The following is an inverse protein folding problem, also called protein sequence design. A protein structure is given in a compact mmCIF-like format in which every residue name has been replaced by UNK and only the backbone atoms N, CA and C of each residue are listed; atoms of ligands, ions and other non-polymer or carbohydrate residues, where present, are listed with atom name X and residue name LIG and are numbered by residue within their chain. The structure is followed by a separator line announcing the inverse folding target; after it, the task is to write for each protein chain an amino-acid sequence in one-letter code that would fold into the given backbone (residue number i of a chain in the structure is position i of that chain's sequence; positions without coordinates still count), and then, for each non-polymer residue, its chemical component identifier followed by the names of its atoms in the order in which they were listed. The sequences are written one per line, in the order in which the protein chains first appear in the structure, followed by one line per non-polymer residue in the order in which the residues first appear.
data_IF_388547830046
#
_entry.id   IF_388547830046
#
_cell.length_a   1.000
_cell.length_b   1.000
_cell.length_c   1.000
_cell.angle_alpha   90.00
_cell.angle_beta   90.00
_cell.angle_gamma   90.00
#
_symmetry.space_group_name_H-M   'P 1'
#
loop_
_entity.id
_entity.type
_entity.pdbx_description
1 polymer ?
#
# COMPACT_ATOMS: atom_id res chain seq x y z
N UNK A 1 -3.40 17.81 0.37
CA UNK A 1 -1.88 17.58 -0.26
C UNK A 1 -0.46 17.36 1.02
N UNK A 2 -0.07 16.77 0.57
CA UNK A 2 1.37 17.06 1.88
C UNK A 2 2.09 18.01 1.99
N UNK A 3 2.62 18.50 3.05
CA UNK A 3 3.36 19.28 3.83
C UNK A 3 4.94 18.96 3.08
N UNK A 4 4.97 20.74 2.67
CA UNK A 4 6.43 20.70 1.09
C UNK A 4 6.29 20.40 -0.08
N UNK A 5 4.81 20.81 -0.69
CA UNK A 5 4.45 19.94 -1.76
C UNK A 5 4.87 21.61 -3.12
N UNK A 6 4.84 21.53 -4.27
CA UNK A 6 5.67 21.99 -5.04
C UNK A 6 4.67 22.77 -5.75
N UNK A 7 3.01 22.33 -5.82
CA UNK A 7 1.56 23.24 -6.11
C UNK A 7 1.75 24.73 -6.18
N UNK A 8 2.37 25.47 -5.79
CA UNK A 8 2.48 27.10 -5.46
C UNK A 8 3.22 27.24 -6.78
N UNK A 9 4.54 26.47 -6.89
CA UNK A 9 4.79 26.94 -8.48
C UNK A 9 4.64 26.41 -9.60
N UNK A 10 3.84 25.13 -9.43
CA UNK A 10 3.09 24.71 -10.72
C UNK A 10 1.84 25.36 -11.34
N UNK A 11 1.23 25.87 -10.32
CA UNK A 11 0.30 26.93 -10.53
C UNK A 11 0.66 28.25 -11.17
N UNK A 12 2.18 28.85 -10.96
CA UNK A 12 2.67 29.78 -11.99
C UNK A 12 3.25 29.21 -13.60
N UNK A 13 2.78 27.95 -13.63
CA UNK A 13 3.02 27.19 -15.33
C UNK A 13 4.57 28.03 -15.37
N UNK A 14 5.37 27.39 -14.79
CA UNK A 14 6.86 26.93 -15.14
C UNK A 14 7.37 26.21 -16.64
N UNK A 15 6.91 25.27 -16.94
CA UNK A 15 7.16 24.43 -17.87
C UNK A 15 5.58 24.19 -18.99
N UNK A 16 6.00 24.14 -20.18
CA UNK A 16 4.88 23.63 -21.41
C UNK A 16 3.83 22.54 -21.12
N UNK A 17 4.12 21.91 -20.53
CA UNK A 17 3.42 20.70 -19.77
C UNK A 17 3.83 20.36 -18.79
N UNK A 18 3.09 19.93 -18.01
CA UNK A 18 3.21 19.93 -16.12
C UNK A 18 2.47 18.29 -15.97
N UNK A 19 2.99 17.41 -14.77
CA UNK A 19 2.72 16.39 -14.51
C UNK A 19 2.89 15.99 -13.25
N UNK A 20 1.45 15.48 -12.52
CA UNK A 20 1.69 15.19 -11.10
C UNK A 20 1.72 13.81 -11.17
N UNK A 21 2.20 13.70 -10.35
CA UNK A 21 2.59 11.98 -9.71
C UNK A 21 3.56 11.02 -8.87
N UNK A 22 3.09 10.20 -8.40
CA UNK A 22 3.77 9.46 -7.24
C UNK A 22 3.28 10.10 -5.87
N UNK A 23 3.64 11.25 -5.80
CA UNK A 23 3.85 11.47 -4.35
C UNK A 23 2.39 11.67 -3.65
N UNK A 24 1.57 12.26 -4.63
CA UNK A 24 0.10 12.03 -3.96
C UNK A 24 -0.76 11.43 -4.66
N UNK A 25 -1.83 11.59 -3.99
CA UNK A 25 -3.00 9.70 -4.54
C UNK A 25 -4.31 10.68 -5.03
N UNK A 26 -4.45 11.95 -5.39
CA UNK A 26 -5.47 12.47 -6.31
C UNK A 26 -5.15 13.69 -6.87
N UNK A 27 -5.75 14.33 -7.21
CA UNK A 27 -6.08 15.40 -8.35
C UNK A 27 -5.68 16.43 -7.45
N UNK A 28 -4.55 17.72 -8.38
CA UNK A 28 -4.04 18.99 -7.80
C UNK A 28 -5.47 19.58 -7.59
N UNK A 29 -6.07 19.30 -8.65
CA UNK A 29 -7.01 20.39 -8.38
C UNK A 29 -6.85 22.02 -9.32
N UNK A 30 -5.03 21.94 -9.56
CA UNK A 30 -5.04 22.78 -10.08
C UNK A 30 -5.12 22.97 -11.57
N UNK A 31 -5.75 23.86 -12.43
CA UNK A 31 -6.22 23.93 -14.21
C UNK A 31 -4.41 24.09 -14.90
N UNK A 32 -3.73 24.23 -14.38
CA UNK A 32 -1.97 24.53 -14.44
C UNK A 32 -1.34 23.13 -15.13
N UNK A 33 -1.80 22.14 -14.17
CA UNK A 33 -1.35 20.82 -14.23
C UNK A 33 -1.93 20.04 -15.23
N UNK A 34 -1.68 19.36 -16.42
CA UNK A 34 -1.91 19.19 -17.43
C UNK A 34 -2.10 17.59 -17.55
N UNK A 35 -1.19 16.71 -16.83
CA UNK A 35 -1.21 15.10 -16.94
C UNK A 35 -1.58 14.88 -15.37
N UNK A 36 -1.94 13.46 -15.11
CA UNK A 36 -1.84 12.98 -13.56
C UNK A 36 -1.09 11.62 -14.28
N UNK A 37 -0.55 11.10 -13.71
CA UNK A 37 0.64 9.92 -14.05
C UNK A 37 -0.33 9.08 -12.87
N UNK A 38 -0.50 7.95 -13.76
CA UNK A 38 -1.20 6.73 -12.84
C UNK A 38 -1.03 5.26 -13.65
N UNK A 39 -2.19 4.43 -13.52
CA UNK A 39 -2.48 3.47 -14.46
C UNK A 39 -3.31 2.76 -14.23
N UNK A 40 -3.70 1.78 -15.37
CA UNK A 40 -5.40 1.36 -15.52
C UNK A 40 -6.08 0.69 -14.33
N UNK A 41 -5.43 0.29 -13.47
CA UNK A 41 -5.83 -0.16 -12.06
C UNK A 41 -6.19 0.75 -10.90
N UNK A 42 -5.47 2.01 -10.45
CA UNK A 42 -5.31 2.87 -9.84
C UNK A 42 -6.81 3.46 -10.66
N UNK A 43 -6.67 3.59 -12.01
CA UNK A 43 -7.73 4.34 -12.71
C UNK A 43 -8.03 4.00 -13.58
N UNK A 44 -9.05 3.44 -13.67
CA UNK A 44 -9.90 2.73 -15.30
C UNK A 44 -10.16 3.88 -15.86
N UNK A 45 -10.00 3.63 -17.43
CA UNK A 45 -10.49 4.11 -18.18
C UNK A 45 -12.36 4.54 -17.96
N UNK A 46 -13.03 4.02 -17.42
CA UNK A 46 -14.42 4.17 -17.42
C UNK A 46 -14.32 5.24 -16.28
N UNK A 47 -13.30 5.84 -15.51
CA UNK A 47 -13.41 6.89 -14.50
C UNK A 47 -12.92 7.94 -14.86
N UNK A 48 -12.38 8.22 -15.96
CA UNK A 48 -11.97 8.96 -16.97
C UNK A 48 -12.28 10.77 -16.24
N UNK A 49 -13.60 11.09 -16.47
CA UNK A 49 -14.26 11.94 -15.38
C UNK A 49 -14.49 12.22 -14.13
N UNK A 50 -13.19 11.17 -13.29
CA UNK A 50 -14.01 11.02 -11.56
C UNK A 50 -13.10 12.27 -10.46
N UNK A 51 -13.49 13.55 -10.95
CA UNK A 51 -13.18 14.42 -10.39
C UNK A 51 -11.46 14.72 -10.00
N UNK A 52 -11.22 14.56 -11.20
CA UNK A 52 -9.79 15.32 -11.42
C UNK A 52 -9.50 16.36 -12.47
N UNK A 53 -8.90 17.29 -12.14
CA UNK A 53 -8.62 18.43 -13.55
C UNK A 53 -7.30 18.32 -14.00
N UNK A 54 -6.38 17.23 -14.37
CA UNK A 54 -5.76 16.42 -14.90
C UNK A 54 -5.98 15.58 -15.88
N UNK A 55 -5.58 15.38 -17.01
CA UNK A 55 -6.32 14.28 -17.52
C UNK A 55 -4.78 12.89 -17.62
N UNK A 56 -5.50 11.78 -17.13
CA UNK A 56 -4.87 10.85 -16.71
C UNK A 56 -3.82 10.26 -17.53
N UNK A 57 -2.69 10.47 -17.15
CA UNK A 57 -1.44 9.29 -18.04
C UNK A 57 -1.34 8.46 -17.16
N UNK A 58 -1.61 7.41 -17.97
CA UNK A 58 -1.84 5.88 -17.70
C UNK A 58 -0.62 5.23 -18.17
N UNK A 59 0.54 4.31 -17.33
CA UNK A 59 1.40 3.46 -17.85
C UNK A 59 0.26 2.31 -17.98
N UNK A 60 1.51 1.21 -18.51
CA UNK A 60 0.70 -0.25 -19.14
C UNK A 60 1.00 -0.97 -17.78
N UNK A 61 1.80 -0.75 -17.07
CA UNK A 61 1.30 -1.06 -15.88
C UNK A 61 1.61 -0.42 -14.47
N UNK A 62 2.05 -0.39 -13.38
CA UNK A 62 1.97 0.39 -12.01
C UNK A 62 2.39 1.38 -12.34
N UNK A 63 1.96 2.38 -11.42
CA UNK A 63 2.67 3.65 -11.95
C UNK A 63 3.59 3.50 -11.17
N UNK A 64 3.85 3.14 -9.80
CA UNK A 64 5.00 2.97 -8.66
C UNK A 64 6.23 2.12 -9.45
N UNK A 65 7.23 2.16 -9.17
CA UNK A 65 8.33 1.44 -9.17
C UNK A 65 9.07 1.42 -7.72
N UNK A 66 9.01 0.58 -7.07
CA UNK A 66 9.60 0.20 -5.78
C UNK A 66 11.47 0.10 -6.02
N UNK A 67 11.87 0.80 -5.36
CA UNK A 67 13.55 0.87 -5.01
C UNK A 67 13.68 0.98 -3.87
N UNK A 68 14.26 -0.57 -3.18
CA UNK A 68 14.25 0.48 -1.16
C UNK A 68 15.85 0.64 -1.54
N UNK A 69 15.66 2.05 -0.80
CA UNK A 69 17.06 2.84 -0.92
C UNK A 69 17.70 2.58 0.41
N UNK A 70 17.37 2.02 1.49
CA UNK A 70 17.74 1.50 2.73
C UNK A 70 18.24 0.09 2.57
N UNK A 71 18.03 -0.51 1.42
CA UNK A 71 18.11 -2.27 1.15
C UNK A 71 19.48 -2.29 0.29
N UNK A 72 20.24 -1.64 0.32
CA UNK A 72 21.65 -1.90 0.05
C UNK A 72 21.88 -3.00 1.20
N UNK A 73 21.82 -2.79 2.44
CA UNK A 73 22.29 -3.83 2.95
C UNK A 73 21.24 -4.89 3.78
N UNK A 74 20.09 -4.87 3.54
CA UNK A 74 19.52 -5.58 3.85
C UNK A 74 18.73 -6.11 2.75
N UNK A 75 19.39 -7.55 2.87
CA UNK A 75 18.68 -8.24 1.49
C UNK A 75 17.69 -9.18 1.82
N UNK A 76 16.42 -9.06 1.42
CA UNK A 76 15.27 -9.88 1.98
C UNK A 76 15.81 -11.22 1.40
N UNK A 77 15.00 -12.11 2.11
CA UNK A 77 15.36 -13.67 1.78
C UNK A 77 14.17 -14.82 2.07
N UNK A 78 13.76 -15.08 1.58
CA UNK A 78 12.92 -16.17 1.91
C UNK A 78 12.97 -16.40 3.59
N UNK A 79 11.94 -16.83 4.27
CA UNK A 79 12.24 -17.43 5.98
C UNK A 79 10.56 -17.63 5.56
N UNK A 80 10.78 -18.59 6.97
CA UNK A 80 9.49 -19.19 7.39
C UNK A 80 8.44 -18.17 8.16
N UNK A 81 7.23 -18.65 7.94
CA UNK A 81 5.95 -17.53 8.33
C UNK A 81 6.78 -17.91 9.78
N UNK A 82 6.63 -16.76 10.58
CA UNK A 82 6.49 -16.55 12.19
C UNK A 82 6.11 -17.48 12.96
N UNK A 83 4.21 -17.63 12.03
CA UNK A 83 3.51 -18.49 13.20
C UNK A 83 3.77 -19.96 13.46
N UNK A 84 4.97 -20.12 12.01
CA UNK A 84 4.94 -21.77 12.25
C UNK A 84 6.51 -22.23 13.45
N UNK A 85 6.98 -21.15 13.57
CA UNK A 85 7.90 -21.58 14.95
C UNK A 85 6.83 -20.93 16.65
N UNK A 86 5.64 -20.23 16.69
CA UNK A 86 5.12 -19.16 17.71
C UNK A 86 3.76 -20.29 18.19
N UNK A 87 2.97 -21.06 17.01
CA UNK A 87 1.94 -20.92 17.00
C UNK A 87 1.01 -20.82 17.60
N UNK A 88 1.16 -18.86 16.71
CA UNK A 88 0.10 -18.27 16.39
C UNK A 88 0.04 -16.98 15.44
N UNK A 89 -0.74 -16.52 14.86
CA UNK A 89 -0.34 -15.96 13.73
C UNK A 89 -0.49 -14.32 14.42
N UNK A 90 0.59 -13.44 13.78
CA UNK A 90 0.54 -12.15 13.64
C UNK A 90 0.51 -11.57 12.93
N UNK A 91 -1.02 -10.70 12.73
CA UNK A 91 -1.51 -9.50 11.78
C UNK A 91 -0.45 -8.09 11.82
N UNK A 92 -0.21 -7.94 11.22
CA UNK A 92 0.58 -6.30 11.23
C UNK A 92 0.21 -5.46 10.08
N UNK A 93 -0.08 -4.07 10.56
CA UNK A 93 -0.06 -2.68 10.08
C UNK A 93 0.59 -1.71 10.47
N UNK A 94 1.82 -1.32 9.45
CA UNK A 94 2.35 -0.21 9.60
C UNK A 94 2.19 0.92 8.85
N UNK A 95 0.45 1.07 8.61
CA UNK A 95 0.28 2.12 8.34
C UNK A 95 0.44 3.26 9.26
N UNK A 96 0.21 4.63 8.45
CA UNK A 96 -0.08 5.71 9.45
C UNK A 96 -1.76 5.53 9.90
N UNK A 97 -1.90 5.45 11.35
CA UNK A 97 -3.06 5.57 11.81
C UNK A 97 -4.18 6.48 11.90
N UNK A 98 -3.83 7.66 11.01
CA UNK A 98 -4.55 8.51 10.35
C UNK A 98 -5.09 7.75 9.34
N UNK A 99 -5.06 6.83 8.47
CA UNK A 99 -5.48 6.14 7.56
C UNK A 99 -6.56 5.21 7.96
N UNK A 100 -6.63 4.81 9.17
CA UNK A 100 -7.10 3.24 10.03
C UNK A 100 -8.54 3.82 10.22
N UNK A 101 -9.73 3.67 9.74
CA UNK A 101 -11.37 4.22 9.83
C UNK A 101 -11.70 2.91 10.73
N UNK A 102 -12.98 3.58 11.48
CA UNK A 102 -13.78 2.71 12.64
C UNK A 102 -13.71 1.61 11.83
N UNK A 103 -14.55 1.76 10.35
CA UNK A 103 -15.48 0.09 9.45
C UNK A 103 -13.88 -0.84 9.20
N UNK A 104 -12.28 -0.50 9.12
CA UNK A 104 -11.01 -1.08 9.32
C UNK A 104 -10.88 -1.81 10.96
N UNK A 105 -11.20 -1.01 11.83
CA UNK A 105 -11.18 -1.69 12.77
C UNK A 105 -11.79 -2.51 13.58
N UNK A 106 -13.08 -2.48 12.85
CA UNK A 106 -14.15 -3.65 13.01
C UNK A 106 -13.65 -4.78 12.32
N UNK A 107 -13.51 -5.01 10.70
CA UNK A 107 -12.93 -5.73 9.93
C UNK A 107 -11.55 -6.75 11.11
N UNK A 108 -10.82 -5.93 11.36
CA UNK A 108 -9.77 -6.34 12.14
C UNK A 108 -9.89 -6.89 13.87
N UNK A 109 -11.14 -6.56 14.12
CA UNK A 109 -11.71 -7.09 15.02
C UNK A 109 -12.16 -8.56 14.83
N UNK A 110 -12.98 -8.78 13.40
CA UNK A 110 -13.37 -9.64 12.81
C UNK A 110 -12.55 -10.78 12.62
N UNK A 111 -11.40 -9.84 11.99
CA UNK A 111 -10.51 -10.98 11.49
C UNK A 111 -10.03 -12.13 12.90
N UNK A 112 -9.39 -11.06 14.01
CA UNK A 112 -9.03 -11.51 15.42
C UNK A 112 -9.59 -12.19 15.64
N UNK A 113 -10.86 -12.40 15.90
CA UNK A 113 -11.92 -12.73 16.26
C UNK A 113 -12.41 -14.41 15.81
N UNK A 114 -12.36 -14.70 14.50
CA UNK A 114 -12.49 -15.93 13.50
C UNK A 114 -11.00 -16.92 13.84
N UNK A 115 -10.04 -15.91 14.10
CA UNK A 115 -8.40 -16.64 14.02
C UNK A 115 -8.29 -16.22 15.54
N UNK A 116 -8.36 -17.13 16.18
CA UNK A 116 -8.01 -17.42 17.99
C UNK A 116 -6.70 -17.30 18.41
N UNK A 117 -6.39 -16.74 19.25
CA UNK A 117 -4.93 -16.60 19.88
C UNK A 117 -3.83 -15.62 18.74
N UNK A 118 -4.50 -15.32 17.84
CA UNK A 118 -3.93 -14.28 16.98
C UNK A 118 -3.67 -12.77 17.81
N UNK A 119 -2.66 -12.00 16.92
CA UNK A 119 -1.96 -10.79 17.37
C UNK A 119 -2.44 -10.25 16.53
N UNK A 120 -2.37 -8.45 17.30
CA UNK A 120 -2.39 -7.29 15.40
C UNK A 120 -0.98 -6.87 16.27
N UNK A 121 -0.25 -6.02 15.08
CA UNK A 121 0.83 -5.27 15.56
C UNK A 121 -0.06 -4.29 14.87
N UNK A 122 0.18 -3.06 15.35
CA UNK A 122 -0.04 -1.79 15.07
C UNK A 122 1.47 -1.07 14.95
N UNK A 123 2.18 -0.52 14.19
CA UNK A 123 3.11 0.18 13.98
C UNK A 123 3.34 1.81 13.50
N UNK A 124 3.08 2.68 14.00
CA UNK A 124 2.87 4.09 13.80
C UNK A 124 3.78 5.05 14.58
N UNK A 125 3.85 6.60 14.11
CA UNK A 125 4.24 8.10 14.79
C UNK A 125 3.45 7.72 16.38
N UNK A 126 1.80 7.72 15.99
CA UNK A 126 1.05 7.90 17.01
C UNK A 126 1.21 6.99 18.41
N UNK A 127 2.11 5.63 18.09
CA UNK A 127 2.18 4.78 19.13
C UNK A 127 3.46 4.92 19.90
N UNK A 128 4.11 6.10 19.10
CA UNK A 128 5.62 6.54 19.99
C UNK A 128 5.28 7.61 21.35
N UNK A 129 4.04 7.84 21.72
CA UNK A 129 3.46 8.75 22.57
C UNK A 129 2.42 7.83 23.48
N UNK A 130 2.54 7.63 24.94
CA UNK A 130 1.98 6.83 25.77
C UNK A 130 -0.16 7.08 25.87
N UNK A 131 -0.05 8.54 25.29
CA UNK A 131 -1.45 8.78 25.01
C UNK A 131 -2.03 8.59 23.46
N UNK A 132 -1.59 8.75 23.05
CA UNK A 132 -1.02 8.20 21.86
C UNK A 132 -1.63 6.11 21.65
N UNK A 133 -0.82 5.80 22.13
CA UNK A 133 -1.21 4.50 22.70
C UNK A 133 -2.81 3.60 23.42
N UNK A 134 -2.79 5.01 24.07
CA UNK A 134 -4.41 4.42 25.12
C UNK A 134 -5.34 5.14 23.62
N UNK A 135 -5.24 6.26 23.04
CA UNK A 135 -6.40 6.31 22.37
C UNK A 135 -6.52 5.06 20.99
N UNK A 136 -5.23 4.51 20.66
CA UNK A 136 -5.94 3.30 20.15
C UNK A 136 -6.62 2.12 20.91
N UNK A 137 -5.58 2.01 21.52
CA UNK A 137 -6.75 0.98 22.59
C UNK A 137 -7.95 0.81 23.09
N UNK A 138 -8.63 2.44 23.50
CA UNK A 138 -9.54 2.75 23.61
C UNK A 138 -10.71 3.02 22.41
N UNK A 139 -10.27 3.16 21.11
CA UNK A 139 -10.89 2.75 20.19
C UNK A 139 -11.18 1.75 19.57
N UNK A 140 -10.21 0.75 19.95
CA UNK A 140 -10.31 -0.44 19.28
C UNK A 140 -11.25 -1.39 20.16
N UNK A 141 -11.22 -0.86 21.61
CA UNK A 141 -12.27 -1.59 22.43
C UNK A 141 -14.35 -0.81 22.40
N UNK A 142 -14.05 0.52 22.21
CA UNK A 142 -15.10 0.78 21.89
C UNK A 142 -15.81 0.17 20.72
N UNK A 143 -15.67 -0.14 19.75
CA UNK A 143 -15.67 -0.80 18.33
C UNK A 143 -15.86 -2.36 19.11
N UNK A 144 -15.85 -2.92 20.44
CA UNK A 144 -15.67 -4.24 20.78
C UNK A 144 -14.69 -4.94 20.40
N UNK A 145 -13.58 -4.68 20.17
CA UNK A 145 -12.15 -5.40 20.08
C UNK A 145 -11.89 -5.76 21.83
N UNK A 146 -11.01 -6.90 21.83
CA UNK A 146 -10.36 -6.72 22.92
C UNK A 146 -8.90 -6.32 22.63
N UNK A 147 -8.29 -4.92 23.53
CA UNK A 147 -7.26 -4.42 23.61
C UNK A 147 -5.75 -4.83 23.70
N UNK A 148 -6.11 -6.39 24.52
CA UNK A 148 -4.66 -7.12 24.99
C UNK A 148 -4.35 -7.96 23.73
N UNK A 149 -4.99 -8.18 22.73
CA UNK A 149 -4.46 -8.77 21.54
C UNK A 149 -3.64 -7.26 20.61
N UNK A 150 -3.73 -6.62 20.97
CA UNK A 150 -3.18 -5.37 20.03
C UNK A 150 -1.50 -4.98 20.98
N UNK A 151 -0.76 -5.41 19.75
CA UNK A 151 0.99 -4.97 19.84
C UNK A 151 0.91 -3.57 19.48
N UNK A 152 1.33 -2.67 20.62
CA UNK A 152 1.34 -1.19 19.79
C UNK A 152 2.87 -0.49 19.82
N UNK A 153 3.24 -0.20 18.80
CA UNK A 153 4.90 -0.11 18.60
C UNK A 153 5.38 1.43 18.06
N UNK A 154 6.40 2.02 18.62
CA UNK A 154 6.53 2.63 17.97
C UNK A 154 7.08 3.28 16.70
N UNK A 155 7.42 4.02 16.21
CA UNK A 155 8.07 4.42 15.18
C UNK A 155 9.57 4.81 15.23
N UNK A 156 10.70 3.74 14.49
CA UNK A 156 11.70 3.54 14.71
C UNK A 156 12.33 3.34 13.05
N UNK A 157 13.92 3.82 13.17
CA UNK A 157 14.19 3.54 11.62
C UNK A 157 14.60 2.45 11.15
N UNK A 158 14.36 1.47 11.94
CA UNK A 158 14.65 -0.17 11.99
C UNK A 158 13.51 -0.97 11.16
N UNK A 159 12.74 -0.27 10.99
CA UNK A 159 11.17 -0.87 10.70
C UNK A 159 11.23 -1.78 10.06
N UNK A 160 12.07 -2.08 9.18
CA UNK A 160 11.83 -3.04 7.89
C UNK A 160 11.76 -4.21 8.75
N UNK A 161 13.50 -4.69 9.34
CA UNK A 161 13.46 -5.90 10.13
C UNK A 161 12.19 -6.19 11.21
N UNK A 162 11.30 -5.77 11.15
CA UNK A 162 9.94 -5.70 12.53
C UNK A 162 9.26 -6.42 11.15
N UNK A 163 9.18 -6.54 10.07
CA UNK A 163 8.38 -7.09 9.51
C UNK A 163 8.35 -8.61 9.52
N UNK A 164 9.81 -9.26 9.79
CA UNK A 164 9.99 -10.16 10.07
C UNK A 164 9.47 -10.90 11.43
N UNK A 165 8.60 -10.53 12.56
CA UNK A 165 7.58 -10.82 13.42
C UNK A 165 5.88 -10.66 12.95
N UNK A 166 5.77 -10.02 11.70
CA UNK A 166 4.00 -10.68 11.03
C UNK A 166 3.71 -11.65 10.11
N UNK A 167 3.18 -12.32 10.18
CA UNK A 167 2.55 -13.18 9.35
C UNK A 167 1.91 -12.78 7.63
N UNK A 168 0.85 -11.11 8.47
CA UNK A 168 -0.08 -11.31 7.32
C UNK A 168 -0.53 -9.88 7.68
N UNK A 169 0.21 -8.94 6.49
CA UNK A 169 -0.65 -7.26 6.60
C UNK A 169 -1.62 -7.22 6.02
N UNK A 170 -2.43 -6.55 7.13
CA UNK A 170 -3.71 -5.93 6.95
C UNK A 170 -3.38 -4.29 6.17
N UNK A 171 -4.02 -4.19 5.12
CA UNK A 171 -3.63 -2.56 4.64
C UNK A 171 -4.97 -2.04 4.30
N UNK A 172 -4.90 -0.59 5.20
CA UNK A 172 -6.02 0.12 5.46
C UNK A 172 -6.30 0.83 4.12
N UNK A 173 -7.97 0.57 4.55
CA UNK A 173 -9.30 1.29 3.72
C UNK A 173 -9.62 2.64 4.01
N UNK A 174 -9.88 3.53 3.22
CA UNK A 174 -10.43 3.60 1.40
C UNK A 174 -8.79 4.20 1.20
N UNK A 175 -7.77 4.84 1.97
CA UNK A 175 -6.35 5.04 1.80
C UNK A 175 -5.57 4.36 2.01
N UNK A 176 -4.98 3.38 0.99
CA UNK A 176 -4.17 2.09 0.95
C UNK A 176 -3.11 2.43 1.38
N UNK A 177 -1.74 1.75 1.98
CA UNK A 177 -0.43 1.93 2.05
C UNK A 177 0.18 2.31 0.27
N UNK A 178 1.10 2.95 0.24
CA UNK A 178 1.94 2.61 -1.16
C UNK A 178 3.39 2.02 -0.69
N UNK A 179 4.23 3.24 0.02
CA UNK A 179 5.41 2.23 0.56
C UNK A 179 5.08 1.02 1.55
N UNK A 180 4.68 1.54 2.29
CA UNK A 180 4.25 -0.22 3.54
C UNK A 180 3.76 -0.92 3.13
N UNK A 181 3.44 -0.87 1.37
CA UNK A 181 2.45 -2.53 1.25
C UNK A 181 4.03 -2.59 0.30
N UNK A 182 4.56 -2.21 -0.46
CA UNK A 182 5.28 -2.27 -1.16
C UNK A 182 7.05 -3.04 -0.17
N UNK A 183 7.32 -2.30 1.08
CA UNK A 183 8.00 -2.95 2.21
C UNK A 183 7.57 -4.34 2.94
N UNK A 184 6.54 -4.39 2.95
CA UNK A 184 6.04 -5.89 3.41
C UNK A 184 6.05 -6.81 2.73
N UNK A 185 5.86 -6.72 1.25
CA UNK A 185 5.98 -7.67 -0.53
C UNK A 185 7.71 -8.08 -0.14
N UNK A 186 8.16 -6.74 -0.18
CA UNK A 186 9.34 -6.82 -0.11
C UNK A 186 10.36 -7.74 0.47
N UNK A 187 9.94 -7.74 1.94
CA UNK A 187 10.44 -8.08 3.61
C UNK A 187 9.93 -9.72 3.53
N UNK A 188 8.83 -9.88 1.96
CA UNK A 188 8.70 -11.66 2.22
C UNK A 188 6.63 -11.65 2.96
N UNK A 189 6.07 -10.67 3.21
CA UNK A 189 5.03 -10.75 3.71
C UNK A 189 3.81 -10.14 3.52
N UNK A 190 2.75 -11.51 3.35
CA UNK A 190 1.53 -11.33 2.33
C UNK A 190 0.51 -10.15 2.83
N UNK A 191 0.27 -9.08 2.10
CA UNK A 191 -0.86 -7.83 2.10
C UNK A 191 -1.98 -8.17 1.65
N UNK A 192 -3.14 -8.45 3.01
CA UNK A 192 -3.87 -8.25 2.18
C UNK A 192 -5.00 -6.82 1.66
N UNK A 193 -5.11 -6.48 0.40
CA UNK A 193 -5.31 -5.26 0.56
C UNK A 193 -6.79 -5.40 -0.17
N UNK A 194 -7.83 -3.95 0.43
CA UNK A 194 -8.83 -3.99 0.04
C UNK A 194 -8.93 -2.82 -1.41
N UNK A 195 -9.67 -3.03 -2.52
CA UNK A 195 -9.86 -2.44 -3.64
C UNK A 195 -11.38 -1.39 -3.36
N UNK A 196 -10.85 -0.32 -3.94
CA UNK A 196 -12.06 0.58 -3.34
C UNK A 196 -12.21 1.21 -4.70
N UNK A 197 -13.26 2.41 -4.85
CA UNK A 197 -13.65 3.16 -5.90
C UNK A 197 -12.59 4.29 -5.97
N UNK A 198 -12.01 4.87 -5.33
CA UNK A 198 -11.16 6.19 -5.82
C UNK A 198 -9.51 5.57 -6.03
N UNK A 199 -8.75 6.63 -6.50
CA UNK A 199 -7.39 6.40 -6.92
C UNK A 199 -6.86 6.01 -5.97
N UNK A 200 -6.30 6.51 -4.64
CA UNK A 200 -6.19 6.17 -3.57
C UNK A 200 -6.60 5.03 -2.59
N UNK A 201 -7.86 4.40 -3.20
CA UNK A 201 -7.86 3.00 -2.50
C UNK A 201 -7.76 2.27 -3.50
N UNK A 202 -7.20 2.14 -4.47
CA UNK A 202 -7.18 1.40 -5.31
C UNK A 202 -5.38 0.94 -5.72
N UNK A 203 -4.42 1.73 -4.73
CA UNK A 203 -3.16 1.56 -4.72
C UNK A 203 -2.23 0.04 -4.06
N UNK A 204 -2.93 -0.43 -2.95
CA UNK A 204 -2.99 -1.68 -3.09
C UNK A 204 -3.33 -2.58 -4.05
N UNK A 205 -4.02 -2.64 -4.61
CA UNK A 205 -4.47 -3.56 -5.81
C UNK A 205 -3.34 -3.66 -7.06
N UNK A 206 -3.05 -2.10 -7.47
CA UNK A 206 -2.02 -2.21 -8.12
C UNK A 206 -0.51 -2.39 -7.93
N UNK A 207 -0.58 -2.31 -6.55
CA UNK A 207 0.70 -2.89 -6.36
C UNK A 207 0.84 -4.47 -5.99
N UNK A 208 0.13 -4.57 -5.54
CA UNK A 208 0.08 -6.52 -5.69
C UNK A 208 -0.13 -7.07 -6.98
N UNK A 209 -1.02 -6.69 -7.93
CA UNK A 209 -0.83 -7.25 -9.42
C UNK A 209 0.53 -7.01 -9.85
N UNK A 210 1.19 -5.83 -10.10
CA UNK A 210 2.61 -5.52 -10.03
C UNK A 210 3.36 -6.53 -9.50
N UNK A 211 3.71 -7.13 -8.34
CA UNK A 211 3.83 -7.79 -7.86
C UNK A 211 4.27 -9.48 -7.90
N UNK A 212 2.52 -9.42 -8.82
CA UNK A 212 2.87 -10.62 -9.17
C UNK A 212 1.46 -11.97 -8.26
N UNK A 213 0.54 -11.13 -7.13
CA UNK A 213 -0.08 -11.67 -6.18
C UNK A 213 -1.66 -11.31 -5.85
N UNK A 214 -2.30 -10.86 -7.12
CA UNK A 214 -3.37 -10.57 -7.37
C UNK A 214 -4.50 -10.86 -6.65
N UNK A 215 -4.22 -12.39 -6.19
CA UNK A 215 -5.25 -13.46 -5.73
C UNK A 215 -4.98 -12.49 -3.91
N UNK A 216 -4.71 -11.70 -3.12
CA UNK A 216 -4.61 -11.02 -1.92
C UNK A 216 -5.55 -9.91 -1.89
N UNK A 217 -5.72 -9.60 -3.42
CA UNK A 217 -6.63 -8.13 -3.47
C UNK A 217 -8.38 -8.70 -3.23
N UNK A 218 -8.91 -7.36 -2.29
CA UNK A 218 -10.23 -8.58 -1.82
C UNK A 218 -11.22 -6.71 -2.85
N UNK A 219 -12.49 -7.22 -3.26
CA UNK A 219 -13.09 -6.32 -3.57
C UNK A 219 -14.47 -5.99 -2.78
N UNK A 220 -14.29 -6.51 -1.76
CA UNK A 220 -15.34 -6.05 -0.63
C UNK A 220 -14.44 -6.42 0.61
N UNK A 221 -15.41 -5.65 1.70
CA UNK A 221 -14.88 -5.79 3.14
C UNK A 221 -14.95 -7.49 3.79
N UNK A 222 -16.13 -8.08 2.99
CA UNK A 222 -16.62 -9.64 3.48
C UNK A 222 -15.32 -10.43 2.84
N UNK A 223 -14.95 -10.38 1.24
CA UNK A 223 -13.66 -10.63 1.30
C UNK A 223 -11.87 -10.71 1.81
N UNK A 224 -12.00 -8.81 2.30
CA UNK A 224 -10.82 -8.45 3.12
C UNK A 224 -10.96 -9.86 4.39
N UNK A 225 -11.83 -9.81 4.72
CA UNK A 225 -11.69 -10.80 6.07
C UNK A 225 -12.05 -12.14 5.92
N UNK A 226 -12.42 -12.49 5.09
CA UNK A 226 -12.23 -14.27 4.31
C UNK A 226 -10.94 -14.50 4.12
N UNK A 227 -10.35 -13.25 3.36
CA UNK A 227 -8.64 -13.81 2.65
C UNK A 227 -8.24 -13.96 3.42
N UNK A 228 -8.00 -13.08 4.50
CA UNK A 228 -7.01 -12.76 5.67
C UNK A 228 -7.22 -14.00 6.83
N UNK A 229 -8.51 -14.42 6.83
CA UNK A 229 -8.53 -15.46 7.88
C UNK A 229 -8.67 -16.80 7.18
N UNK A 230 -8.85 -16.90 5.68
CA UNK A 230 -8.20 -18.59 5.17
C UNK A 230 -6.44 -18.14 5.07
N UNK A 231 -6.08 -17.23 4.83
CA UNK A 231 -4.60 -17.40 4.34
C UNK A 231 -3.85 -17.76 6.40
N UNK A 232 -4.73 -16.80 7.23
CA UNK A 232 -4.06 -17.04 8.29
C UNK A 232 -4.24 -18.84 9.27
N UNK A 233 -5.60 -19.98 8.45
CA UNK A 233 -6.01 -20.64 8.47
C UNK A 233 -5.07 -21.37 7.77
N UNK A 234 -4.30 -21.65 6.58
CA UNK A 234 -3.84 -22.74 5.28
C UNK A 234 -1.77 -22.11 6.15
N UNK A 235 -1.72 -22.83 7.02
CA UNK A 235 -0.18 -22.20 7.04
C UNK A 235 0.40 -23.10 6.47
N UNK A 236 0.23 -24.21 5.46
CA UNK A 236 1.10 -24.37 4.22
C UNK A 236 1.20 -23.19 3.35
N UNK A 237 -0.42 -22.28 2.75
CA UNK A 237 -0.09 -21.81 1.78
C UNK A 237 1.30 -19.83 2.45
N UNK A 238 0.67 -19.74 3.51
CA UNK A 238 0.96 -18.92 4.42
C UNK A 238 2.98 -18.90 4.49
N UNK A 239 3.43 -19.68 5.24
CA UNK A 239 4.78 -20.32 5.07
C UNK A 239 5.48 -20.67 3.37
N UNK A 240 4.64 -20.75 2.57
CA UNK A 240 5.14 -20.74 1.11
C UNK A 240 5.55 -19.38 0.72
N UNK A 241 4.30 -18.56 1.01
CA UNK A 241 4.29 -17.02 0.70
C UNK A 241 5.70 -16.50 1.44
N UNK A 242 5.69 -16.75 2.38
CA UNK A 242 6.85 -15.89 3.10
C UNK A 242 8.36 -16.58 2.23
N UNK A 243 8.62 -17.66 2.04
CA UNK A 243 9.90 -18.16 1.11
C UNK A 243 9.51 -17.71 0.07
N UNK A 244 8.72 -17.40 -0.89
CA UNK A 244 8.51 -17.29 -2.30
C UNK A 244 8.36 -15.56 -2.91
N UNK A 245 8.05 -14.90 -1.71
CA UNK A 245 7.21 -13.25 -1.91
C UNK A 245 8.84 -12.52 -2.42
N UNK A 246 10.01 -12.81 -1.56
CA UNK A 246 11.17 -11.68 -1.85
C UNK A 246 11.62 -12.24 -3.17
N UNK A 247 11.41 -13.32 -3.70
CA UNK A 247 12.37 -13.55 -4.89
C UNK A 247 11.31 -13.27 -6.21
N UNK A 248 10.07 -13.48 -5.80
CA UNK A 248 9.18 -13.21 -6.70
C UNK A 248 8.92 -11.75 -7.03
N UNK A 249 9.43 -10.89 -5.75
CA UNK A 249 9.05 -9.74 -5.66
C UNK A 249 9.80 -8.54 -6.24
N UNK A 250 11.19 -9.05 -6.22
CA UNK A 250 12.41 -8.91 -6.94
C UNK A 250 12.64 -8.67 -8.10
N UNK A 251 12.20 -10.02 -9.12
CA UNK A 251 11.62 -10.01 -10.14
C UNK A 251 10.42 -9.41 -10.95
N UNK A 252 9.51 -9.06 -10.69
CA UNK A 252 8.19 -8.50 -10.55
C UNK A 252 8.51 -7.11 -11.55
N UNK A 253 7.54 -6.89 -12.16
CA UNK A 253 7.07 -5.57 -12.69
C UNK A 253 7.54 -4.24 -11.50
N UNK A 254 6.97 -4.54 -10.38
CA UNK A 254 6.82 -3.57 -9.12
C UNK A 254 8.38 -3.12 -9.17
N UNK A 255 9.58 -3.92 -9.35
CA UNK A 255 10.55 -3.50 -9.32
C UNK A 255 11.75 -3.31 -10.68
N UNK A 256 10.71 -3.66 -11.19
CA UNK A 256 11.69 -3.76 -13.06
C UNK A 256 11.78 -2.00 -13.19
N UNK A 257 13.05 -1.51 -12.87
CA UNK A 257 13.37 0.13 -12.74
C UNK A 257 13.25 0.10 -14.57
N UNK A 258 13.54 -0.75 -14.94
CA UNK A 258 14.45 -0.13 -16.62
C UNK A 258 13.25 -0.47 -17.44
N UNK A 259 12.44 -1.29 -17.52
CA UNK A 259 10.88 -1.48 -18.21
C UNK A 259 10.27 -0.18 -17.83
N UNK A 260 9.71 0.52 -16.42
CA UNK A 260 9.10 1.68 -15.80
C UNK A 260 9.48 2.69 -16.43
N UNK A 261 10.90 2.88 -16.40
CA UNK A 261 11.56 4.42 -17.20
C UNK A 261 11.65 3.92 -18.57
N UNK A 262 11.63 3.14 -19.01
CA UNK A 262 11.14 2.96 -21.00
C UNK A 262 9.68 3.26 -20.99
N UNK A 263 8.56 3.06 -20.73
CA UNK A 263 7.23 3.05 -20.58
C UNK A 263 7.18 4.06 -19.85
N UNK A 264 7.53 4.98 -18.89
CA UNK A 264 7.44 6.46 -18.83
C UNK A 264 8.00 7.22 -19.79
N UNK A 265 9.47 7.45 -20.14
CA UNK A 265 9.65 8.12 -21.45
C UNK A 265 9.27 7.91 -22.62
N UNK A 266 8.59 6.64 -22.62
CA UNK A 266 7.48 6.55 -23.79
C UNK A 266 6.03 7.30 -23.28
N UNK A 267 5.63 7.28 -22.58
CA UNK A 267 4.46 8.16 -22.04
C UNK A 267 5.24 9.92 -22.54
N UNK A 268 6.04 10.13 -22.40
CA UNK A 268 6.45 11.92 -22.17
C UNK A 268 6.61 12.03 -23.65
N UNK A 269 6.86 11.46 -24.75
CA UNK A 269 7.07 11.32 -25.70
C UNK A 269 5.95 11.62 -26.31
N UNK A 270 4.85 10.78 -26.41
CA UNK A 270 3.20 11.10 -26.67
C UNK A 270 2.73 12.46 -26.23
N UNK A 271 2.85 12.80 -24.72
CA UNK A 271 2.47 13.86 -24.73
C UNK A 271 2.92 15.26 -25.61
N UNK A 272 4.34 15.00 -25.16
CA UNK A 272 5.02 16.23 -25.94
C UNK A 272 4.95 16.41 -27.77
N UNK A 273 4.79 15.03 -28.14
CA UNK A 273 4.30 15.18 -29.53
C UNK A 273 2.86 15.89 -29.55
N UNK A 274 1.73 15.28 -28.64
CA UNK A 274 0.28 16.09 -28.56
C UNK A 274 0.53 17.34 -28.51
N UNK A 275 1.47 18.14 -27.33
CA UNK A 275 2.08 19.40 -27.03
C UNK A 275 2.37 20.28 -28.47
N UNK A 276 3.17 19.39 -28.80
CA UNK A 276 3.70 20.50 -30.47
C UNK A 276 2.51 20.50 -31.57
N UNK A 277 1.68 19.28 -31.89
CA UNK A 277 0.62 19.23 -32.82
C UNK A 277 -0.45 20.83 -32.36
N UNK A 278 -0.47 20.96 -30.89
CA UNK A 278 -1.87 21.97 -30.84
C UNK A 278 -1.08 23.47 -30.92
N UNK A 279 0.18 23.68 -30.94
CA UNK A 279 1.21 25.04 -31.17
C UNK A 279 1.36 24.98 -32.47
#
# INVERSE_FOLDING_TARGET
HSQNNCLPVMACRPAPVQISGIGYINTTGLPMVDYFLTDEICMPSVYDKGGFTETPLRLPHCHLCYQPETMREIKSVGHNAPAMERGYVTFGSFNSFAKVTDEMLVQWRNILQAVPNSKLVIKCKICSVPSGQEMVRQRFKRLGGNPDVLELRPFSPDYLTQYGDIDIVLDTAPYNGGLTTCDALYMGVPVIALRGKTHGSRYGASILTAAGVPELIAENLREYTGKAVQLAKNGMLLNRLHRELPEQVRNSRLMDGKGYMQELEEAYRQIWALYCQQG
#
